data_IF_384811246177
#
_entry.id   IF_384811246177
#
_cell.length_a   1.000
_cell.length_b   1.000
_cell.length_c   1.000
_cell.angle_alpha   90.00
_cell.angle_beta   90.00
_cell.angle_gamma   90.00
#
_symmetry.space_group_name_H-M   'P 1'
#
loop_
_entity.id
_entity.type
_entity.pdbx_description
1 polymer ?
#
# COMPACT_ATOMS: atom_id res chain seq x y z
N UNK A 1 31.13 9.40 35.21
CA UNK A 1 30.15 10.66 36.15
C UNK A 1 29.49 11.33 35.33
N UNK A 2 29.50 12.29 34.12
CA UNK A 2 28.52 13.29 33.52
C UNK A 2 27.77 12.54 32.67
N UNK A 3 27.48 11.63 32.05
CA UNK A 3 26.43 10.79 31.38
C UNK A 3 25.67 10.07 32.39
N UNK A 4 25.98 9.55 33.72
CA UNK A 4 25.30 9.21 34.34
C UNK A 4 23.99 10.25 35.25
N UNK A 5 25.08 11.26 35.36
CA UNK A 5 24.12 12.58 36.23
C UNK A 5 23.43 13.22 34.97
N UNK A 6 23.51 13.33 33.66
CA UNK A 6 22.77 13.81 32.50
C UNK A 6 21.22 12.93 32.80
N UNK A 7 21.74 11.55 32.69
CA UNK A 7 20.22 10.34 32.34
C UNK A 7 19.57 10.76 33.69
N UNK A 8 20.38 10.53 34.94
CA UNK A 8 19.68 11.11 36.34
C UNK A 8 18.51 12.45 36.00
N UNK A 9 19.38 13.22 35.54
CA UNK A 9 19.02 14.65 35.62
C UNK A 9 17.25 14.70 34.32
N UNK A 10 18.09 13.42 33.48
CA UNK A 10 16.56 13.69 32.16
C UNK A 10 15.85 12.60 32.45
N UNK A 11 15.91 11.81 33.78
CA UNK A 11 14.47 11.31 34.18
C UNK A 11 13.68 11.31 35.30
N UNK A 12 13.93 12.89 35.96
CA UNK A 12 12.66 13.46 36.55
C UNK A 12 11.82 13.61 35.72
N UNK A 13 10.53 13.22 36.31
CA UNK A 13 9.00 13.29 35.25
C UNK A 13 9.25 14.96 35.46
N UNK A 14 9.01 15.86 34.07
CA UNK A 14 8.74 16.32 34.27
C UNK A 14 7.19 16.85 33.73
N UNK A 15 6.41 16.79 34.47
CA UNK A 15 4.25 16.98 34.66
C UNK A 15 4.06 17.85 33.45
N UNK A 16 4.60 18.78 33.38
CA UNK A 16 4.15 20.28 32.41
C UNK A 16 5.06 19.56 30.87
N UNK A 17 6.01 19.16 30.68
CA UNK A 17 6.45 18.66 29.68
C UNK A 17 5.90 17.26 28.76
N UNK A 18 5.17 16.41 29.87
CA UNK A 18 4.66 15.19 29.16
C UNK A 18 3.59 15.51 29.32
N UNK A 19 2.50 16.31 29.46
CA UNK A 19 1.24 16.71 29.45
C UNK A 19 1.00 17.61 27.73
N UNK A 20 2.22 18.36 28.11
CA UNK A 20 2.10 19.17 26.42
C UNK A 20 2.40 18.31 25.15
N UNK A 21 3.40 16.84 25.27
CA UNK A 21 3.39 15.82 24.89
C UNK A 21 2.29 15.20 24.36
N UNK A 22 1.56 14.80 25.31
CA UNK A 22 0.29 13.69 25.45
C UNK A 22 -0.92 14.50 24.64
N UNK A 23 -0.98 16.15 24.89
CA UNK A 23 -1.83 16.92 24.34
C UNK A 23 -1.70 17.37 22.90
N UNK A 24 -0.65 17.41 22.53
CA UNK A 24 0.04 17.44 20.74
C UNK A 24 0.04 15.92 20.47
N UNK A 25 0.01 14.89 20.71
CA UNK A 25 -0.26 13.12 20.18
C UNK A 25 -1.77 13.31 19.65
N UNK A 26 -2.38 13.98 21.27
CA UNK A 26 -3.81 13.44 21.05
C UNK A 26 -4.79 14.80 19.97
N UNK A 27 -4.11 15.65 19.59
CA UNK A 27 -4.57 16.52 18.34
C UNK A 27 -3.84 16.43 17.47
N UNK A 28 -2.91 15.68 16.97
CA UNK A 28 -2.47 15.23 15.82
C UNK A 28 -2.96 14.08 15.12
N UNK A 29 -3.58 13.18 16.63
CA UNK A 29 -4.54 12.09 16.44
C UNK A 29 -5.90 12.38 15.70
N UNK A 30 -6.29 13.80 16.20
CA UNK A 30 -7.62 13.80 15.92
C UNK A 30 -8.00 13.83 14.38
N UNK A 31 -6.45 15.41 14.52
CA UNK A 31 -6.31 15.50 12.72
C UNK A 31 -5.92 14.80 11.91
N UNK A 32 -5.60 13.74 11.84
CA UNK A 32 -4.99 12.39 10.65
C UNK A 32 -6.52 11.79 10.58
N UNK A 33 -7.41 11.22 11.87
CA UNK A 33 -8.42 10.63 11.43
C UNK A 33 -9.49 11.49 10.82
N UNK A 34 -9.52 13.06 10.95
CA UNK A 34 -10.48 13.81 10.11
C UNK A 34 -9.75 13.76 8.67
N UNK A 35 -8.14 13.53 8.29
CA UNK A 35 -8.31 13.79 7.42
C UNK A 35 -8.14 12.08 6.19
N UNK A 36 -7.75 11.12 7.48
CA UNK A 36 -8.54 9.57 6.63
C UNK A 36 -10.44 9.47 6.79
N UNK A 37 -10.78 10.34 7.18
CA UNK A 37 -12.23 10.15 6.57
C UNK A 37 -12.55 10.97 5.71
N UNK A 38 -11.77 12.42 5.34
CA UNK A 38 -12.05 13.25 4.17
C UNK A 38 -11.16 12.31 2.79
N UNK A 39 -9.98 11.66 3.29
CA UNK A 39 -9.85 10.83 1.65
C UNK A 39 -10.79 9.46 1.63
N UNK A 40 -11.37 8.92 2.35
CA UNK A 40 -12.70 7.97 2.60
C UNK A 40 -13.70 8.78 1.84
N UNK A 41 -14.48 10.05 1.75
CA UNK A 41 -15.44 10.69 1.37
C UNK A 41 -15.23 10.89 -0.11
N UNK A 42 -13.51 11.19 0.05
CA UNK A 42 -13.25 11.65 -1.84
C UNK A 42 -13.44 9.92 -2.74
N UNK A 43 -13.34 9.28 -1.87
CA UNK A 43 -12.72 8.02 -2.57
C UNK A 43 -14.57 6.62 -2.64
N UNK A 44 -15.82 7.17 -1.94
CA UNK A 44 -16.52 6.47 -2.04
C UNK A 44 -17.34 6.39 -3.40
N UNK A 45 -17.05 7.95 -3.93
CA UNK A 45 -18.17 7.83 -5.19
C UNK A 45 -17.34 6.81 -6.83
N UNK A 46 -15.89 7.02 -6.30
CA UNK A 46 -15.06 5.87 -7.35
C UNK A 46 -15.23 4.42 -7.02
N UNK A 47 -15.50 4.51 -5.59
CA UNK A 47 -16.01 3.09 -5.34
C UNK A 47 -16.92 2.55 -6.10
N UNK A 48 -18.43 3.27 -5.57
CA UNK A 48 -19.57 2.78 -5.77
C UNK A 48 -19.43 2.92 -7.48
N UNK A 49 -19.14 4.36 -8.33
CA UNK A 49 -19.25 3.86 -9.91
C UNK A 49 -18.16 2.42 -10.13
N UNK A 50 -17.15 1.92 -9.88
CA UNK A 50 -16.47 1.29 -10.25
C UNK A 50 -17.19 -0.55 -9.58
N UNK A 51 -18.01 -0.33 -8.84
CA UNK A 51 -18.51 -1.04 -8.46
C UNK A 51 -20.30 -1.22 -9.40
N UNK A 52 -20.64 -0.14 -9.33
CA UNK A 52 -21.70 -0.37 -10.36
C UNK A 52 -21.43 -0.62 -11.84
N UNK A 53 -20.23 -0.20 -12.74
CA UNK A 53 -19.50 -0.97 -13.93
C UNK A 53 -19.35 -2.21 -13.63
N UNK A 54 -19.06 -3.02 -12.46
CA UNK A 54 -18.38 -4.10 -12.27
C UNK A 54 -20.29 -5.13 -12.40
N UNK A 55 -21.09 -4.54 -11.33
CA UNK A 55 -22.02 -5.09 -11.09
C UNK A 55 -22.90 -5.33 -12.80
N UNK A 56 -23.12 -4.00 -13.51
CA UNK A 56 -23.59 -4.02 -15.05
C UNK A 56 -22.87 -4.65 -16.00
N UNK A 57 -21.50 -5.32 -16.16
CA UNK A 57 -20.81 -5.84 -16.56
C UNK A 57 -21.41 -7.47 -16.38
N UNK A 58 -21.44 -7.75 -15.33
CA UNK A 58 -22.00 -8.86 -14.65
C UNK A 58 -23.19 -9.69 -15.29
N UNK A 59 -24.65 -8.62 -15.74
CA UNK A 59 -25.59 -8.73 -15.87
C UNK A 59 -25.57 -8.56 -17.30
N UNK A 60 -24.83 -8.03 -17.82
CA UNK A 60 -25.42 -7.77 -19.95
C UNK A 60 -25.30 -8.85 -19.91
N UNK A 61 -25.94 -9.65 -20.20
CA UNK A 61 -25.89 -11.12 -21.86
C UNK A 61 -24.79 -10.88 -22.32
N UNK A 62 -24.34 -12.12 -22.99
CA UNK A 62 -23.14 -12.22 -24.00
C UNK A 62 -23.69 -11.85 -25.52
N UNK A 63 -23.40 -10.36 -25.12
CA UNK A 63 -23.99 -9.60 -26.80
C UNK A 63 -23.00 -9.27 -27.76
N UNK A 64 -23.04 -8.84 -29.43
CA UNK A 64 -22.02 -8.81 -30.04
C UNK A 64 -21.13 -7.43 -29.56
N UNK A 65 -21.31 -7.03 -28.34
CA UNK A 65 -20.32 -6.01 -28.02
C UNK A 65 -19.34 -6.60 -27.14
N UNK A 66 -19.32 -7.71 -26.52
CA UNK A 66 -18.36 -8.23 -26.00
C UNK A 66 -17.19 -9.14 -27.01
N UNK A 67 -18.05 -9.93 -28.34
CA UNK A 67 -16.82 -9.88 -29.17
C UNK A 67 -16.37 -8.78 -29.76
N UNK A 68 -17.14 -7.47 -30.12
CA UNK A 68 -16.58 -6.32 -30.88
C UNK A 68 -14.72 -5.57 -29.34
N UNK A 69 -15.41 -6.09 -28.42
CA UNK A 69 -14.32 -5.87 -27.07
C UNK A 69 -13.24 -6.72 -27.58
N UNK A 70 -13.60 -7.79 -27.46
CA UNK A 70 -12.54 -9.22 -27.52
C UNK A 70 -11.42 -8.44 -28.74
N UNK A 71 -11.96 -8.54 -29.87
CA UNK A 71 -11.31 -8.09 -31.19
C UNK A 71 -10.39 -6.77 -30.74
N UNK A 72 -11.14 -5.97 -30.18
CA UNK A 72 -10.06 -4.66 -29.89
C UNK A 72 -9.12 -5.24 -29.20
N UNK A 73 -9.81 -5.50 -28.16
CA UNK A 73 -8.37 -5.61 -26.67
C UNK A 73 -7.12 -7.20 -27.44
N UNK A 74 -7.64 -7.66 -27.57
CA UNK A 74 -6.56 -9.00 -28.13
C UNK A 74 -5.73 -8.38 -29.20
N UNK A 75 -6.08 -7.18 -30.47
CA UNK A 75 -5.67 -7.20 -31.71
C UNK A 75 -4.07 -6.83 -31.14
N UNK A 76 -3.23 -7.87 -32.65
CA UNK A 76 -1.91 -7.66 -32.31
C UNK A 76 -1.64 -7.04 -34.09
N UNK A 77 -0.69 -6.27 -33.75
CA UNK A 77 0.13 -5.42 -34.97
C UNK A 77 0.93 -5.77 -35.39
N UNK A 78 1.65 -6.55 -34.52
CA UNK A 78 2.90 -6.96 -34.91
C UNK A 78 3.57 -8.40 -34.01
N UNK A 79 3.51 -9.48 -34.19
CA UNK A 79 3.58 -10.83 -33.99
C UNK A 79 2.41 -10.67 -32.91
N UNK A 80 3.48 -11.45 -31.75
CA UNK A 80 2.62 -11.60 -30.47
C UNK A 80 2.08 -10.40 -29.43
N UNK A 81 2.66 -9.15 -30.06
CA UNK A 81 2.37 -7.55 -29.08
C UNK A 81 0.83 -7.38 -29.11
N UNK A 82 0.55 -7.40 -27.97
CA UNK A 82 -0.93 -6.77 -27.74
C UNK A 82 -1.05 -5.43 -26.49
N UNK A 83 -0.80 -4.52 -27.46
CA UNK A 83 -0.57 -2.99 -26.50
C UNK A 83 -1.74 -2.87 -25.76
N UNK A 84 -3.41 -3.05 -26.27
CA UNK A 84 -4.26 -2.23 -25.87
C UNK A 84 -4.82 -3.59 -24.68
N UNK A 85 -4.52 -4.69 -25.12
CA UNK A 85 -4.58 -5.81 -23.60
C UNK A 85 -3.52 -5.14 -22.60
N UNK A 86 -2.22 -5.53 -22.81
CA UNK A 86 -1.33 -4.71 -22.16
C UNK A 86 -1.48 -3.30 -21.16
N UNK A 87 -2.14 -2.27 -21.89
CA UNK A 87 -2.59 -1.45 -21.19
C UNK A 87 -3.96 -1.66 -20.03
N UNK A 88 -4.53 -2.54 -20.47
CA UNK A 88 -5.72 -2.62 -20.28
C UNK A 88 -5.58 -3.66 -18.46
N UNK A 89 -4.54 -4.57 -18.84
CA UNK A 89 -3.85 -4.94 -17.50
C UNK A 89 -3.11 -4.27 -16.72
N UNK A 90 -2.24 -3.46 -17.37
CA UNK A 90 -1.60 -2.24 -16.31
C UNK A 90 -2.17 -1.26 -15.97
N UNK A 91 -3.46 -1.05 -16.59
CA UNK A 91 -4.20 -0.22 -15.40
C UNK A 91 -5.11 -0.56 -14.44
N UNK A 92 -5.89 -1.76 -14.72
CA UNK A 92 -6.31 -2.44 -13.69
C UNK A 92 -5.49 -2.88 -12.31
N UNK A 93 -4.07 -3.00 -12.41
CA UNK A 93 -3.12 -3.31 -11.80
C UNK A 93 -2.88 -2.11 -11.24
N UNK A 94 -2.35 -1.32 -11.87
CA UNK A 94 -2.43 0.24 -11.37
C UNK A 94 -3.42 1.13 -10.47
N UNK A 95 -4.93 0.54 -10.62
CA UNK A 95 -5.88 0.75 -9.98
C UNK A 95 -5.34 -0.11 -8.65
N UNK A 96 -6.12 -1.45 -8.95
CA UNK A 96 -6.18 -2.28 -7.83
C UNK A 96 -4.68 -2.13 -6.66
N UNK A 97 -3.52 -1.66 -7.30
CA UNK A 97 -2.13 -1.38 -6.37
C UNK A 97 -2.32 -0.31 -5.70
N UNK A 98 -2.69 1.08 -6.20
CA UNK A 98 -3.32 2.39 -5.44
C UNK A 98 -4.49 1.81 -4.36
N UNK A 99 -5.54 1.11 -4.89
CA UNK A 99 -6.56 0.97 -4.26
C UNK A 99 -6.34 -0.07 -2.54
N UNK A 100 -5.20 -0.63 -2.97
CA UNK A 100 -4.62 -1.39 -2.17
C UNK A 100 -3.85 -0.34 -0.96
N UNK A 101 -3.17 0.31 -1.23
CA UNK A 101 -1.93 1.44 -1.06
C UNK A 101 -2.96 2.48 0.17
N UNK A 102 -4.18 2.95 -0.40
CA UNK A 102 -4.60 3.70 0.01
C UNK A 102 -5.47 3.17 0.53
N UNK A 103 -6.57 1.80 0.92
CA UNK A 103 -6.97 1.51 1.92
C UNK A 103 -6.41 1.41 3.06
N UNK A 104 -4.89 0.50 2.78
CA UNK A 104 -4.21 0.86 4.03
C UNK A 104 -3.98 1.88 4.77
N UNK A 105 -3.75 3.09 4.08
CA UNK A 105 -3.71 4.31 4.73
C UNK A 105 -4.51 4.56 5.41
N UNK A 106 -6.20 4.78 5.02
CA UNK A 106 -6.93 4.71 5.75
C UNK A 106 -7.21 4.03 6.73
N UNK A 107 -7.18 2.34 6.69
CA UNK A 107 -7.17 1.84 7.85
C UNK A 107 -6.26 2.21 8.89
N UNK A 108 -4.81 1.86 8.37
CA UNK A 108 -3.79 2.50 9.49
C UNK A 108 -4.01 3.77 10.22
N UNK A 109 -4.22 4.30 9.44
CA UNK A 109 -4.13 6.32 9.90
C UNK A 109 -5.57 6.35 10.95
N UNK A 110 -6.54 5.48 10.47
CA UNK A 110 -7.48 5.20 11.79
C UNK A 110 -7.67 4.73 12.92
N UNK A 111 -6.93 3.38 12.67
CA UNK A 111 -6.59 2.52 13.68
C UNK A 111 -4.92 2.82 15.16
N UNK A 112 -3.98 3.96 13.97
CA UNK A 112 -3.18 4.02 14.73
C UNK A 112 -3.20 5.46 15.57
N UNK A 113 -4.23 6.79 14.44
CA UNK A 113 -4.00 8.03 14.62
C UNK A 113 -2.94 8.75 14.53
N UNK A 114 -1.76 8.62 13.18
CA UNK A 114 -1.37 9.10 12.91
C UNK A 114 -0.91 8.87 11.56
N UNK A 115 -0.47 9.56 10.60
CA UNK A 115 -0.65 9.11 9.04
C UNK A 115 0.56 7.94 9.14
N UNK A 116 -0.18 6.66 8.63
CA UNK A 116 0.51 5.70 8.56
C UNK A 116 1.13 5.13 7.24
N UNK A 117 1.24 5.30 6.31
CA UNK A 117 1.43 5.43 5.27
C UNK A 117 1.48 6.81 4.08
N UNK A 118 3.02 7.56 4.00
CA UNK A 118 3.12 8.34 3.09
C UNK A 118 2.76 8.44 1.71
N UNK A 119 1.84 9.37 0.86
CA UNK A 119 1.30 9.41 -0.10
C UNK A 119 2.24 8.95 -1.11
N UNK A 120 3.88 8.96 -1.21
CA UNK A 120 4.86 7.88 -1.98
C UNK A 120 4.62 6.86 -2.30
N UNK A 121 4.72 5.72 -1.08
CA UNK A 121 4.62 4.71 -1.15
C UNK A 121 3.34 3.94 -1.43
N UNK A 122 1.99 4.76 -1.92
CA UNK A 122 0.64 4.78 -2.41
C UNK A 122 1.25 4.68 -4.14
N UNK A 123 1.86 5.21 -4.00
CA UNK A 123 2.34 6.01 -6.10
C UNK A 123 3.50 4.75 -6.24
N UNK A 124 4.19 4.12 -5.05
CA UNK A 124 4.85 2.94 -5.79
C UNK A 124 4.19 1.62 -5.40
N UNK A 125 3.13 1.34 -4.77
CA UNK A 125 2.56 0.26 -5.07
C UNK A 125 1.46 0.42 -6.53
N UNK A 126 0.48 1.79 -6.62
CA UNK A 126 0.23 1.55 -7.89
C UNK A 126 0.96 1.07 -9.12
N UNK A 127 2.38 1.56 -9.00
CA UNK A 127 3.71 1.69 -9.98
C UNK A 127 3.92 0.15 -9.90
N UNK A 128 4.09 -0.58 -8.93
CA UNK A 128 4.29 -2.08 -8.49
C UNK A 128 3.16 -2.97 -9.61
N UNK A 129 1.82 -2.17 -9.11
CA UNK A 129 0.91 -3.29 -9.58
C UNK A 129 0.54 -2.87 -11.03
N UNK A 130 0.78 -1.55 -11.91
CA UNK A 130 1.00 -1.17 -13.03
C UNK A 130 2.36 -2.53 -14.18
N UNK A 131 3.23 -2.68 -13.13
CA UNK A 131 4.32 -3.19 -14.29
C UNK A 131 3.88 -4.90 -13.69
N UNK A 132 3.72 -5.69 -12.62
CA UNK A 132 3.71 -6.38 -12.25
C UNK A 132 2.62 -7.77 -11.83
N UNK A 133 1.30 -6.79 -11.84
CA UNK A 133 0.22 -6.74 -11.31
C UNK A 133 -0.48 -6.88 -9.99
N UNK A 134 -1.58 -7.09 -9.89
CA UNK A 134 -1.85 -6.78 -8.40
C UNK A 134 -1.44 -7.38 -7.51
N UNK A 135 -1.36 -9.06 -8.02
CA UNK A 135 -0.99 -9.88 -6.62
C UNK A 135 0.47 -9.52 -6.06
N UNK A 136 1.33 -8.91 -7.61
CA UNK A 136 2.89 -8.81 -6.53
C UNK A 136 2.83 -6.99 -5.68
N UNK A 137 2.03 -6.80 -6.02
CA UNK A 137 1.36 -5.01 -5.30
C UNK A 137 1.02 -5.87 -3.82
N UNK A 138 -0.39 -6.45 -3.82
CA UNK A 138 -0.50 -6.99 -2.70
C UNK A 138 0.65 -7.73 -2.14
N UNK A 139 1.13 -8.97 -2.38
CA UNK A 139 2.36 -9.59 -1.60
C UNK A 139 3.91 -8.72 -1.32
N UNK A 140 3.81 -7.55 -1.83
CA UNK A 140 4.91 -6.79 -1.81
C UNK A 140 4.94 -5.55 -0.57
N UNK A 141 3.47 -5.24 -0.43
CA UNK A 141 3.30 -4.49 0.51
C UNK A 141 3.33 -5.34 1.89
N UNK A 142 2.92 -6.50 2.10
CA UNK A 142 2.88 -7.12 3.03
C UNK A 142 3.99 -7.54 3.56
N UNK A 143 5.14 -8.10 2.12
CA UNK A 143 6.21 -8.46 2.38
C UNK A 143 7.18 -7.33 2.88
N UNK A 144 6.98 -5.91 2.91
CA UNK A 144 7.80 -4.61 3.38
C UNK A 144 7.97 -4.99 4.44
N UNK A 145 6.63 -4.88 5.07
CA UNK A 145 6.41 -4.67 6.60
C UNK A 145 7.65 -5.53 7.78
N UNK A 146 7.69 -6.89 7.69
CA UNK A 146 8.79 -7.49 8.18
C UNK A 146 10.04 -6.94 7.75
N UNK A 147 10.35 -7.28 6.23
CA UNK A 147 11.62 -6.62 5.91
C UNK A 147 12.35 -4.86 6.38
N UNK A 148 11.05 -4.46 6.92
CA UNK A 148 11.24 -3.29 7.69
C UNK A 148 11.40 -3.32 8.86
N UNK A 149 10.65 -4.13 9.30
CA UNK A 149 10.61 -4.22 10.84
C UNK A 149 12.59 -5.16 11.39
N UNK A 150 12.91 -6.32 10.69
CA UNK A 150 14.70 -6.25 10.61
C UNK A 150 15.18 -5.80 10.61
N UNK A 151 15.11 -4.56 9.33
CA UNK A 151 16.14 -3.31 9.40
C UNK A 151 16.24 -2.50 10.53
N UNK A 152 15.11 -2.11 11.18
CA UNK A 152 15.05 -1.38 11.94
C UNK A 152 15.63 -1.97 13.43
N UNK A 153 15.30 -3.38 13.44
CA UNK A 153 16.53 -3.93 14.53
C UNK A 153 17.52 -4.43 14.35
N UNK A 154 18.03 -4.75 13.41
CA UNK A 154 19.54 -4.19 13.32
C UNK A 154 20.61 -2.78 13.41
N UNK A 155 19.42 -2.09 12.86
CA UNK A 155 19.81 -0.83 12.99
C UNK A 155 20.16 -0.25 14.84
N UNK A 156 19.27 -0.68 15.21
CA UNK A 156 18.50 -0.70 16.71
C UNK A 156 19.95 -1.14 17.34
N UNK A 157 20.22 -2.48 16.92
CA UNK A 157 21.42 -2.53 17.57
C UNK A 157 22.66 -2.25 17.71
N UNK A 158 22.79 -1.54 16.00
CA UNK A 158 24.18 -0.53 15.61
C UNK A 158 23.95 1.21 17.02
N UNK A 159 23.41 1.12 17.24
CA UNK A 159 22.36 2.77 18.32
C UNK A 159 22.44 3.89 17.22
N UNK A 160 22.54 3.57 16.29
CA UNK A 160 21.87 4.80 15.41
C UNK A 160 20.27 5.06 15.21
N UNK A 161 19.93 6.15 16.11
CA UNK A 161 18.82 6.85 15.89
C UNK A 161 18.63 7.19 14.42
N UNK A 162 17.71 6.66 13.02
CA UNK A 162 17.78 7.25 12.46
C UNK A 162 16.05 7.09 11.96
N UNK A 163 14.93 7.61 11.40
CA UNK A 163 14.29 7.06 10.91
C UNK A 163 14.37 6.54 9.60
N UNK A 164 13.53 5.81 9.73
CA UNK A 164 14.10 4.71 8.28
C UNK A 164 13.09 4.62 7.41
N UNK A 165 12.97 5.88 6.28
CA UNK A 165 12.09 5.71 4.74
C UNK A 165 11.84 3.78 4.81
N UNK A 166 10.34 4.09 4.66
CA UNK A 166 9.67 2.85 4.31
C UNK A 166 9.81 2.18 3.11
N UNK A 167 9.79 3.14 2.02
CA UNK A 167 9.66 3.30 0.54
C UNK A 167 11.18 2.36 0.02
N UNK A 168 12.20 2.45 0.49
CA UNK A 168 13.51 0.84 0.18
C UNK A 168 13.26 -0.32 0.19
N UNK A 169 12.37 -0.47 1.75
CA UNK A 169 12.12 -1.63 2.18
C UNK A 169 10.81 -2.26 1.07
N UNK A 170 9.99 -1.46 1.09
CA UNK A 170 9.01 -1.53 0.03
C UNK A 170 9.30 -1.84 -1.77
N UNK A 171 10.47 -1.12 -2.22
CA UNK A 171 10.71 -1.35 -3.50
C UNK A 171 11.49 -2.93 -3.56
N UNK A 172 12.50 -2.99 -2.23
CA UNK A 172 13.22 -4.22 -2.28
C UNK A 172 11.85 -5.48 -1.93
N UNK A 173 10.90 -4.85 -1.05
CA UNK A 173 9.72 -6.09 -1.13
C UNK A 173 9.15 -6.56 -2.07
N UNK A 174 8.83 -5.52 -3.42
CA UNK A 174 8.51 -5.43 -4.79
C UNK A 174 9.29 -6.82 -5.67
N UNK A 175 10.31 -6.16 -5.34
CA UNK A 175 11.27 -6.88 -6.31
C UNK A 175 11.65 -8.45 -5.56
N UNK A 176 11.37 -8.77 -4.33
CA UNK A 176 11.49 -10.35 -3.91
C UNK A 176 10.06 -10.87 -4.32
N UNK A 177 8.75 -10.26 -4.36
CA UNK A 177 7.77 -10.40 -4.59
C UNK A 177 7.17 -10.95 -6.23
N UNK A 178 7.95 -10.17 -7.22
CA UNK A 178 7.97 -9.81 -8.51
C UNK A 178 8.90 -11.27 -8.77
N UNK A 179 10.37 -12.04 -8.46
CA UNK A 179 10.78 -13.15 -8.45
C UNK A 179 10.46 -14.50 -7.97
N UNK A 180 9.47 -14.21 -6.81
CA UNK A 180 9.31 -15.11 -6.36
C UNK A 180 7.76 -15.60 -6.17
N UNK A 181 7.08 -14.79 -6.76
CA UNK A 181 5.74 -14.50 -6.78
C UNK A 181 4.44 -16.23 -6.52
N UNK A 182 5.36 -17.25 -7.64
CA UNK A 182 4.88 -18.50 -7.93
C UNK A 182 4.98 -19.12 -6.57
N UNK A 183 6.03 -19.29 -5.95
CA UNK A 183 6.54 -19.57 -4.82
C UNK A 183 6.07 -19.77 -3.21
N UNK A 184 5.82 -17.99 -3.32
CA UNK A 184 4.99 -16.96 -1.91
C UNK A 184 3.60 -18.03 -1.91
N UNK A 185 2.70 -17.80 -2.99
CA UNK A 185 1.50 -17.71 -3.59
C UNK A 185 1.16 -19.46 -3.18
N UNK A 186 2.19 -20.20 -3.99
CA UNK A 186 1.69 -21.82 -3.70
C UNK A 186 2.40 -21.89 -2.37
N UNK A 187 3.47 -21.21 -1.49
CA UNK A 187 3.82 -21.83 -0.31
C UNK A 187 2.33 -21.32 1.08
N UNK A 188 1.93 -20.35 0.53
CA UNK A 188 0.63 -19.50 1.43
C UNK A 188 -0.84 -20.02 1.35
N UNK A 189 -0.61 -20.99 0.13
CA UNK A 189 -2.00 -21.63 -0.79
C UNK A 189 -3.07 -20.97 -1.06
N UNK A 190 -3.00 -19.68 -1.21
CA UNK A 190 -3.99 -18.88 -1.00
C UNK A 190 -3.97 -17.84 -2.94
N UNK A 191 -3.14 -18.97 -3.57
CA UNK A 191 -3.22 -19.14 -5.24
C UNK A 191 -5.11 -18.86 -5.78
N UNK A 192 -6.09 -19.63 -4.60
CA UNK A 192 -7.16 -19.32 -5.12
C UNK A 192 -7.72 -18.11 -5.04
N UNK A 193 -6.91 -17.43 -4.26
CA UNK A 193 -7.49 -15.51 -4.12
C UNK A 193 -7.28 -15.00 -5.13
N UNK A 194 -6.40 -15.75 -6.74
CA UNK A 194 -6.46 -14.73 -7.48
C UNK A 194 -6.42 -15.35 -8.86
N UNK A 195 -7.41 -16.79 -8.75
CA UNK A 195 -7.84 -17.64 -9.81
C UNK A 195 -9.50 -17.53 -9.86
#
# INVERSE_FOLDING_TARGET
GIFVALAVAGSHPRPEADSEIAEAIDVESVDARRLALGELKLLAPAVVLGAGVLYGLLRLEDGEWRRSLSEILYWQPVGSWRPVWGLATGLTGWVLGGAIGWLARILFTLVLGKEALGMGDVHILAAAGAVAGWPVAWLGFFLAAPLALVAVGVIALRRQSRTLPYGPWLALAFFLASLFQDTILRYLRVRWLFE
#
